data_IF_256199353588
#
_entry.id   IF_256199353588
#
_cell.length_a   1.000
_cell.length_b   1.000
_cell.length_c   1.000
_cell.angle_alpha   90.00
_cell.angle_beta   90.00
_cell.angle_gamma   90.00
#
_symmetry.space_group_name_H-M   'P 1'
#
loop_
_entity.id
_entity.type
_entity.pdbx_description
1 polymer ?
#
# COMPACT_ATOMS: atom_id res chain seq x y z
N UNK A 1 -36.25 -14.07 -19.53
CA UNK A 1 -35.35 -13.79 -20.97
C UNK A 1 -34.90 -12.21 -21.27
N UNK A 2 -35.87 -11.66 -21.79
CA UNK A 2 -35.54 -10.01 -22.00
C UNK A 2 -35.05 -8.60 -20.36
N UNK A 3 -35.04 -9.13 -19.40
CA UNK A 3 -34.91 -8.69 -18.20
C UNK A 3 -33.76 -9.46 -17.61
N UNK A 4 -33.11 -10.61 -17.91
CA UNK A 4 -31.54 -10.76 -17.84
C UNK A 4 -30.92 -10.31 -18.52
N UNK A 5 -31.32 -10.16 -20.06
CA UNK A 5 -30.17 -9.61 -20.90
C UNK A 5 -30.21 -7.78 -20.63
N UNK A 6 -30.98 -7.32 -20.16
CA UNK A 6 -30.66 -6.10 -19.47
C UNK A 6 -30.02 -6.20 -18.28
N UNK A 7 -30.67 -6.89 -17.67
CA UNK A 7 -29.40 -7.24 -16.43
C UNK A 7 -27.80 -7.51 -16.76
N UNK A 8 -27.52 -8.10 -17.46
CA UNK A 8 -26.54 -8.75 -17.99
C UNK A 8 -25.72 -7.33 -18.82
N UNK A 9 -26.19 -6.71 -19.54
CA UNK A 9 -25.94 -5.21 -20.04
C UNK A 9 -25.50 -4.37 -19.28
N UNK A 10 -26.53 -4.05 -17.88
CA UNK A 10 -25.96 -3.52 -17.07
C UNK A 10 -25.32 -4.10 -15.96
N UNK A 11 -25.01 -5.31 -16.16
CA UNK A 11 -23.60 -5.43 -15.06
C UNK A 11 -22.28 -5.46 -15.83
N UNK A 12 -22.34 -5.92 -17.75
CA UNK A 12 -21.38 -5.39 -18.24
C UNK A 12 -20.75 -4.06 -18.07
N UNK A 13 -21.62 -3.07 -18.12
CA UNK A 13 -21.50 -1.82 -18.18
C UNK A 13 -21.03 -1.29 -16.96
N UNK A 14 -21.41 -1.70 -15.97
CA UNK A 14 -20.84 -1.80 -14.00
C UNK A 14 -19.05 -2.14 -14.09
N UNK A 15 -19.26 -3.10 -14.44
CA UNK A 15 -17.72 -3.78 -14.74
C UNK A 15 -16.69 -3.13 -15.62
N UNK A 16 -17.27 -2.59 -16.81
CA UNK A 16 -16.45 -2.00 -17.08
C UNK A 16 -15.76 -0.26 -16.85
N UNK A 17 -16.61 0.23 -16.35
CA UNK A 17 -16.72 0.99 -15.15
C UNK A 17 -16.03 1.13 -14.16
N UNK A 18 -16.30 0.03 -13.37
CA UNK A 18 -15.68 -0.11 -12.01
C UNK A 18 -13.96 -0.23 -13.03
N UNK A 19 -13.50 -0.96 -13.96
CA UNK A 19 -12.68 -1.38 -14.70
C UNK A 19 -11.82 0.07 -14.90
N UNK A 20 -11.84 1.06 -15.42
CA UNK A 20 -12.07 2.36 -15.51
C UNK A 20 -11.76 3.04 -14.26
N UNK A 21 -12.42 3.14 -12.94
CA UNK A 21 -11.81 3.40 -11.93
C UNK A 21 -10.54 2.90 -11.32
N UNK A 22 -10.52 2.07 -11.44
CA UNK A 22 -9.23 1.12 -10.94
C UNK A 22 -8.06 1.74 -11.72
N UNK A 23 -8.17 1.86 -13.38
CA UNK A 23 -7.05 2.20 -13.88
C UNK A 23 -6.42 3.62 -13.32
N UNK A 24 -8.21 4.67 -13.22
CA UNK A 24 -7.83 6.13 -13.01
C UNK A 24 -6.89 6.11 -11.74
N UNK A 25 -7.48 5.21 -10.82
CA UNK A 25 -6.92 5.48 -9.08
C UNK A 25 -5.42 5.35 -9.51
N UNK A 26 -5.01 3.98 -10.46
CA UNK A 26 -3.75 3.17 -10.51
C UNK A 26 -2.51 4.81 -11.02
N UNK A 27 -3.29 5.69 -11.93
CA UNK A 27 -2.61 6.88 -13.11
C UNK A 27 -2.50 7.96 -11.84
N UNK A 28 -3.97 8.03 -10.94
CA UNK A 28 -3.57 9.19 -10.12
C UNK A 28 -2.21 8.53 -9.12
N UNK A 29 -2.10 7.19 -8.40
CA UNK A 29 -1.32 6.95 -7.71
C UNK A 29 0.57 7.18 -8.50
N UNK A 30 0.86 6.83 -9.50
CA UNK A 30 2.02 7.12 -10.70
C UNK A 30 2.14 8.40 -10.29
N UNK A 31 1.20 9.13 -10.62
CA UNK A 31 1.30 10.69 -10.70
C UNK A 31 1.66 11.32 -9.26
N UNK A 32 1.15 11.02 -8.56
CA UNK A 32 1.12 11.37 -6.89
C UNK A 32 2.67 10.77 -6.70
N UNK A 33 3.39 9.32 -6.79
CA UNK A 33 5.05 9.52 -6.90
C UNK A 33 5.88 10.08 -7.35
N UNK A 34 5.00 10.64 -8.60
CA UNK A 34 5.81 10.87 -9.93
C UNK A 34 6.17 12.67 -9.01
N UNK A 35 5.09 12.96 -8.35
CA UNK A 35 5.46 14.23 -7.78
C UNK A 35 6.68 13.98 -6.55
N UNK A 36 6.25 13.22 -5.76
CA UNK A 36 7.11 13.33 -4.89
C UNK A 36 8.95 12.75 -5.01
N UNK A 37 8.88 12.15 -6.48
CA UNK A 37 9.95 12.11 -6.72
C UNK A 37 10.89 13.28 -7.77
N UNK A 38 9.87 14.28 -7.73
CA UNK A 38 10.35 15.62 -8.13
C UNK A 38 10.83 16.77 -7.52
N UNK A 39 12.02 16.34 -6.65
CA UNK A 39 12.63 17.19 -6.08
C UNK A 39 14.31 17.51 -6.14
N UNK A 40 14.56 18.48 -5.41
CA UNK A 40 15.91 18.81 -5.51
C UNK A 40 17.21 17.71 -4.97
N UNK A 41 16.58 17.01 -3.78
CA UNK A 41 16.89 16.07 -2.27
C UNK A 41 17.04 14.79 -3.42
N UNK A 42 18.03 13.82 -3.42
CA UNK A 42 17.75 12.53 -3.94
C UNK A 42 17.36 11.71 -2.52
N UNK A 43 16.59 10.89 -3.33
CA UNK A 43 15.73 10.10 -2.48
C UNK A 43 16.76 8.71 -1.70
N UNK A 44 15.87 8.10 -0.83
CA UNK A 44 16.70 6.94 -0.56
C UNK A 44 15.46 5.75 -1.09
N UNK A 45 15.39 5.24 -2.10
CA UNK A 45 14.69 4.57 -3.32
C UNK A 45 13.69 3.20 -2.44
N UNK A 46 14.91 2.41 -1.41
CA UNK A 46 14.73 1.25 -0.65
C UNK A 46 13.75 1.66 0.28
N UNK A 47 13.97 2.68 1.21
CA UNK A 47 13.63 2.88 2.43
C UNK A 47 12.35 3.50 1.68
N UNK A 48 12.17 4.32 0.74
CA UNK A 48 11.00 4.90 0.11
C UNK A 48 9.76 3.24 -0.34
N UNK A 49 10.54 2.53 -0.78
CA UNK A 49 9.51 1.83 -1.69
C UNK A 49 9.15 0.45 -0.38
N UNK A 50 10.16 0.34 1.02
CA UNK A 50 9.03 -0.51 2.17
C UNK A 50 7.92 0.63 2.38
N UNK A 51 8.08 1.70 2.95
CA UNK A 51 6.73 2.78 3.09
C UNK A 51 5.96 2.44 2.41
N UNK A 52 6.27 2.69 1.14
CA UNK A 52 5.14 2.63 0.27
C UNK A 52 4.46 0.93 0.24
N UNK A 53 5.08 0.26 -0.26
CA UNK A 53 4.46 -1.17 -0.14
C UNK A 53 3.92 -1.41 1.30
N UNK A 54 4.30 -0.93 2.22
CA UNK A 54 3.37 -1.58 3.56
C UNK A 54 2.31 -0.91 3.62
N UNK A 55 2.40 0.06 3.39
CA UNK A 55 1.07 1.55 3.17
C UNK A 55 -0.37 0.62 2.20
N UNK A 56 0.57 0.86 1.25
CA UNK A 56 -0.43 0.47 0.09
C UNK A 56 -1.37 -0.55 0.24
N UNK A 57 -0.29 -1.95 0.99
CA UNK A 57 -0.99 -3.21 0.77
C UNK A 57 -1.96 -3.19 2.48
N UNK A 58 -1.64 -2.63 3.04
CA UNK A 58 -2.45 -2.05 4.61
C UNK A 58 -3.77 -1.51 3.93
N UNK A 59 -4.04 -0.46 3.20
CA UNK A 59 -5.54 0.25 2.70
C UNK A 59 -6.19 -0.02 1.36
N UNK A 60 -5.23 -1.30 0.47
CA UNK A 60 -5.75 -2.04 0.00
C UNK A 60 -7.06 -3.07 0.40
N UNK A 61 -5.92 -3.60 1.54
CA UNK A 61 -6.91 -4.56 2.68
C UNK A 61 -8.02 -4.28 3.01
N UNK A 62 -7.91 -2.72 3.56
CA UNK A 62 -9.11 -2.19 4.49
C UNK A 62 -9.89 -2.10 3.04
N UNK A 63 -9.39 -1.21 1.84
CA UNK A 63 -10.61 -1.02 1.12
C UNK A 63 -11.62 -2.71 0.74
N UNK A 64 -10.84 -3.04 0.23
CA UNK A 64 -11.40 -4.59 0.29
C UNK A 64 -12.39 -5.15 1.47
N UNK A 65 -12.30 -5.14 2.47
CA UNK A 65 -13.02 -5.56 3.62
C UNK A 65 -13.73 -4.89 4.15
N UNK A 66 -13.96 -3.42 3.77
CA UNK A 66 -15.19 -2.28 3.80
C UNK A 66 -15.91 -2.75 2.91
N UNK A 67 -15.84 -2.67 1.79
CA UNK A 67 -16.44 -3.11 0.92
C UNK A 67 -16.96 -4.48 0.33
N UNK A 68 -16.40 -5.92 1.30
CA UNK A 68 -16.87 -7.02 1.44
C UNK A 68 -18.19 -6.94 2.44
N UNK A 69 -17.91 -6.20 3.74
CA UNK A 69 -18.49 -6.30 4.75
C UNK A 69 -19.73 -5.18 4.45
N UNK A 70 -19.85 -3.85 3.38
CA UNK A 70 -21.27 -3.24 3.04
C UNK A 70 -21.92 -4.03 2.27
N UNK A 71 -21.73 -5.09 1.38
CA UNK A 71 -21.97 -5.86 0.19
C UNK A 71 -22.31 -6.92 0.62
N UNK A 72 -22.50 -7.38 1.94
CA UNK A 72 -22.50 -8.74 2.69
C UNK A 72 -22.17 -9.46 2.31
N UNK A 73 -20.64 -9.86 1.71
CA UNK A 73 -19.78 -10.70 0.98
C UNK A 73 -18.79 -11.26 2.48
N UNK A 74 -18.90 -10.82 2.88
CA UNK A 74 -17.88 -10.76 4.32
C UNK A 74 -19.21 -11.73 5.21
N UNK A 75 -20.25 -12.21 5.31
CA UNK A 75 -20.92 -13.45 5.92
C UNK A 75 -20.47 -14.93 4.87
N UNK A 76 -20.30 -15.05 3.66
CA UNK A 76 -20.29 -15.67 2.83
C UNK A 76 -18.31 -16.22 3.29
N UNK A 77 -17.55 -15.26 3.87
CA UNK A 77 -16.49 -15.13 3.90
C UNK A 77 -16.29 -16.04 5.73
N UNK A 78 -16.89 -15.86 6.26
CA UNK A 78 -17.22 -16.08 7.68
C UNK A 78 -17.63 -17.70 7.33
N UNK A 79 -18.27 -17.80 6.95
CA UNK A 79 -19.24 -19.56 6.48
C UNK A 79 -18.18 -19.83 5.86
N UNK A 80 -16.91 -19.76 5.74
CA UNK A 80 -15.61 -20.84 4.90
C UNK A 80 -15.08 -21.77 5.80
N UNK A 81 -13.88 -22.42 5.87
CA UNK A 81 -13.37 -23.15 6.70
C UNK A 81 -12.32 -22.47 7.00
N UNK A 82 -11.71 -21.41 6.59
CA UNK A 82 -10.95 -20.45 6.85
C UNK A 82 -11.13 -19.24 7.60
N UNK A 83 -10.35 -18.64 8.55
CA UNK A 83 -10.67 -17.83 9.34
C UNK A 83 -10.77 -16.27 8.53
N UNK A 84 -11.24 -15.28 8.40
CA UNK A 84 -11.13 -14.29 7.77
C UNK A 84 -9.88 -13.61 7.50
N UNK A 85 -8.78 -13.63 8.61
CA UNK A 85 -7.43 -13.18 8.70
C UNK A 85 -6.76 -13.64 7.94
N UNK A 86 -6.80 -15.63 7.69
CA UNK A 86 -6.08 -16.43 6.95
C UNK A 86 -6.25 -15.90 5.74
N UNK A 87 -7.44 -15.72 4.79
CA UNK A 87 -8.25 -15.01 3.91
C UNK A 87 -7.38 -13.84 3.63
N UNK A 88 -7.15 -12.73 4.33
CA UNK A 88 -6.52 -11.71 3.99
C UNK A 88 -4.77 -11.83 3.96
N UNK A 89 -4.65 -12.30 4.86
CA UNK A 89 -2.79 -12.75 4.97
C UNK A 89 -2.78 -13.39 3.41
N UNK A 90 -3.57 -14.53 2.83
CA UNK A 90 -3.61 -15.01 1.68
C UNK A 90 -3.46 -13.50 0.29
N UNK A 91 -4.29 -12.90 0.72
CA UNK A 91 -4.54 -11.64 -0.42
C UNK A 91 -3.21 -10.75 -0.66
N UNK A 92 -3.21 -10.65 0.78
CA UNK A 92 -1.78 -9.59 1.16
C UNK A 92 -0.66 -9.85 -0.22
N UNK A 93 -0.31 -11.14 -0.70
CA UNK A 93 0.82 -11.12 -1.96
C UNK A 93 0.42 -10.62 -2.99
N UNK A 94 -1.14 -10.70 -3.17
CA UNK A 94 -1.51 -10.07 -4.32
C UNK A 94 -1.09 -8.88 -4.51
N UNK A 95 -2.06 -8.24 -3.19
CA UNK A 95 -1.79 -6.71 -3.27
C UNK A 95 -0.02 -6.52 -3.22
N UNK A 96 0.73 -6.90 -2.59
CA UNK A 96 2.07 -6.29 -2.69
C UNK A 96 2.61 -6.58 -4.28
N UNK A 97 2.42 -7.79 -5.05
CA UNK A 97 2.49 -8.09 -6.02
C UNK A 97 1.98 -6.93 -6.75
N UNK A 98 0.67 -5.99 -6.88
CA UNK A 98 0.51 -4.99 -7.53
C UNK A 98 0.75 -3.96 -7.05
N UNK A 99 1.17 -3.50 -5.78
CA UNK A 99 1.46 -2.50 -5.46
C UNK A 99 3.15 -2.12 -6.15
N UNK A 100 4.09 -3.24 -6.04
CA UNK A 100 5.54 -3.39 -6.72
C UNK A 100 5.42 -2.97 -8.26
N UNK A 101 4.72 -3.59 -8.97
CA UNK A 101 4.20 -3.39 -10.14
C UNK A 101 3.83 -1.82 -10.41
N UNK A 102 2.46 -0.94 -9.36
CA UNK A 102 2.82 0.30 -10.36
C UNK A 102 3.96 1.28 -9.66
N UNK A 103 4.66 0.80 -8.34
CA UNK A 103 5.66 1.65 -8.22
C UNK A 103 7.08 1.51 -9.34
N UNK A 104 7.53 0.36 -9.66
CA UNK A 104 8.29 0.11 -10.88
C UNK A 104 7.63 0.72 -12.14
N UNK A 105 6.59 1.22 -12.57
CA UNK A 105 6.16 1.71 -13.46
C UNK A 105 6.39 3.19 -13.48
N UNK A 106 5.97 3.54 -12.07
CA UNK A 106 6.11 4.55 -11.41
C UNK A 106 7.74 5.29 -11.74
N UNK A 107 8.63 4.30 -11.03
CA UNK A 107 10.11 4.59 -11.41
C UNK A 107 10.17 4.65 -12.95
N UNK A 108 10.12 3.68 -14.01
CA UNK A 108 10.46 4.20 -14.89
C UNK A 108 9.83 5.51 -16.00
N UNK A 109 8.63 5.77 -15.53
CA UNK A 109 7.89 7.24 -16.00
C UNK A 109 8.76 8.23 -15.26
N UNK A 110 9.18 8.30 -14.42
CA UNK A 110 9.87 9.30 -13.53
C UNK A 110 11.25 9.51 -14.18
N UNK A 111 12.07 8.57 -14.46
CA UNK A 111 13.61 8.10 -15.00
C UNK A 111 12.99 9.10 -16.74
N UNK A 112 12.13 8.54 -17.32
CA UNK A 112 11.77 9.17 -18.83
C UNK A 112 11.74 10.38 -19.03
N UNK A 113 10.74 11.23 -18.20
CA UNK A 113 9.56 12.70 -17.57
C UNK A 113 10.74 13.67 -16.36
N UNK A 114 11.42 12.88 -15.65
CA UNK A 114 12.17 13.69 -14.65
C UNK A 114 13.36 13.81 -14.46
N UNK A 115 14.21 14.61 -14.05
CA UNK A 115 15.79 14.38 -13.40
C UNK A 115 15.91 13.64 -12.48
N UNK A 116 15.31 12.97 -12.16
CA UNK A 116 15.25 12.55 -10.73
C UNK A 116 16.84 11.78 -10.54
N UNK A 117 17.18 12.01 -9.04
CA UNK A 117 18.46 11.18 -8.76
C UNK A 117 18.03 10.58 -7.32
N UNK A 118 18.42 9.31 -7.46
CA UNK A 118 17.64 8.28 -6.86
C UNK A 118 19.22 7.63 -5.99
N UNK A 119 18.90 7.67 -4.35
CA UNK A 119 20.05 7.00 -3.95
C UNK A 119 19.74 5.58 -3.48
N UNK A 120 20.40 4.49 -3.47
CA UNK A 120 20.58 3.20 -2.81
C UNK A 120 20.99 3.40 -1.81
N UNK A 121 21.42 2.99 -0.46
CA UNK A 121 21.99 2.95 0.58
C UNK A 121 22.63 1.60 0.28
N UNK A 122 24.15 1.81 0.70
CA UNK A 122 25.10 0.84 0.60
C UNK A 122 24.51 0.15 1.91
N UNK A 123 24.08 -1.36 1.92
CA UNK A 123 23.88 -2.13 2.98
C UNK A 123 24.64 -3.25 2.80
N UNK A 124 25.14 -3.85 3.93
CA UNK A 124 25.45 -5.62 3.56
C UNK A 124 24.28 -6.34 4.21
N UNK A 125 24.85 -7.27 4.00
CA UNK A 125 24.00 -8.73 3.54
C UNK A 125 23.33 -8.71 5.06
N UNK A 126 23.99 -8.71 6.01
CA UNK A 126 23.55 -8.56 7.04
C UNK A 126 22.18 -7.80 7.84
N UNK A 127 22.87 -6.55 7.28
CA UNK A 127 21.32 -5.32 7.28
C UNK A 127 20.28 -5.57 6.31
N UNK A 128 20.33 -5.68 5.53
CA UNK A 128 19.70 -6.53 5.06
C UNK A 128 18.25 -7.53 5.53
N UNK A 129 18.78 -8.37 5.79
CA UNK A 129 18.32 -9.31 7.03
C UNK A 129 17.86 -8.86 8.24
N UNK A 130 18.72 -8.26 8.66
CA UNK A 130 17.96 -7.43 9.87
C UNK A 130 16.98 -6.25 9.47
N UNK A 131 16.62 -5.46 8.45
CA UNK A 131 15.71 -4.36 7.73
C UNK A 131 14.82 -5.76 7.31
N UNK A 132 14.94 -6.71 6.51
CA UNK A 132 13.35 -7.28 6.61
C UNK A 132 12.80 -8.00 7.24
N UNK A 133 13.60 -7.96 8.82
CA UNK A 133 12.65 -8.91 9.26
C UNK A 133 11.92 -7.82 10.16
N UNK A 134 12.87 -7.06 10.37
CA UNK A 134 11.94 -5.61 11.03
C UNK A 134 10.62 -5.45 11.20
N UNK A 135 10.76 -5.09 9.26
CA UNK A 135 10.22 -4.62 8.22
C UNK A 135 8.55 -5.49 8.06
N UNK A 136 9.03 -6.86 8.36
CA UNK A 136 8.35 -7.72 7.91
C UNK A 136 7.18 -8.08 9.29
N UNK A 137 7.65 -8.08 9.96
CA UNK A 137 6.89 -7.76 11.95
C UNK A 137 6.52 -6.70 11.74
N UNK A 138 6.83 -5.32 12.02
CA UNK A 138 5.99 -4.35 11.40
C UNK A 138 4.77 -4.32 10.82
N UNK A 139 5.17 -4.83 9.47
CA UNK A 139 3.92 -5.21 8.45
C UNK A 139 2.89 -5.98 9.25
N UNK A 140 3.05 -7.13 9.81
CA UNK A 140 2.17 -8.12 9.81
C UNK A 140 1.10 -7.21 10.95
N UNK A 141 2.42 -6.65 11.94
CA UNK A 141 1.18 -5.93 13.44
C UNK A 141 0.34 -5.17 12.61
N UNK A 142 0.80 -4.24 12.04
CA UNK A 142 0.26 -3.02 11.38
C UNK A 142 -1.07 -3.68 10.59
N UNK A 143 -0.89 -4.75 9.76
CA UNK A 143 -1.60 -5.85 8.68
C UNK A 143 -2.88 -5.70 9.38
N UNK A 144 -2.42 -6.78 10.63
CA UNK A 144 -3.23 -7.79 11.46
C UNK A 144 -3.96 -6.71 12.13
N UNK A 145 -3.96 -5.74 12.80
CA UNK A 145 -4.12 -4.59 13.25
C UNK A 145 -5.08 -3.86 12.54
N UNK A 146 -5.12 -3.42 11.53
CA UNK A 146 -6.34 -2.88 10.64
C UNK A 146 -6.84 -3.71 10.22
N UNK A 147 -7.07 -5.29 9.77
CA UNK A 147 -8.36 -5.73 9.62
C UNK A 147 -9.14 -5.95 11.03
N UNK A 148 -8.35 -6.54 11.84
CA UNK A 148 -9.00 -6.24 13.29
C UNK A 148 -9.90 -5.31 13.71
N UNK A 149 -9.78 -4.04 13.11
CA UNK A 149 -9.98 -2.80 13.84
C UNK A 149 -11.26 -2.64 12.49
N UNK A 150 -10.85 -2.77 11.27
CA UNK A 150 -12.18 -2.74 9.74
C UNK A 150 -13.26 -3.82 10.39
N UNK A 151 -12.69 -5.07 11.28
CA UNK A 151 -14.03 -5.69 11.58
C UNK A 151 -14.51 -5.42 12.29
N UNK A 152 -14.50 -4.59 13.65
CA UNK A 152 -15.23 -4.15 14.69
C UNK A 152 -15.94 -2.84 13.87
N UNK A 153 -15.19 -1.86 13.72
CA UNK A 153 -15.85 -0.47 13.25
C UNK A 153 -16.28 -0.30 12.03
N UNK A 154 -16.22 -1.59 10.74
CA UNK A 154 -16.81 -1.27 9.68
C UNK A 154 -16.29 -0.16 8.50
N UNK A 155 -15.85 0.89 9.36
CA UNK A 155 -15.05 1.90 8.64
C UNK A 155 -14.06 2.61 9.17
N UNK A 156 -13.16 2.07 9.01
CA UNK A 156 -11.50 2.54 9.40
C UNK A 156 -10.87 3.33 8.25
N UNK A 157 -10.90 3.17 6.97
CA UNK A 157 -10.68 4.05 5.80
C UNK A 157 -9.88 5.48 6.36
N UNK A 158 -10.78 6.13 6.82
CA UNK A 158 -10.51 7.32 7.24
C UNK A 158 -9.14 7.77 8.30
N UNK A 159 -9.59 6.67 9.07
CA UNK A 159 -8.19 6.62 10.06
C UNK A 159 -7.02 6.56 9.71
N UNK A 160 -6.99 4.99 8.68
CA UNK A 160 -5.72 4.62 8.39
C UNK A 160 -5.32 5.28 7.53
N UNK A 161 -6.35 6.68 6.86
CA UNK A 161 -5.67 7.59 5.69
C UNK A 161 -4.87 8.70 6.61
N UNK A 162 -5.24 9.07 7.44
CA UNK A 162 -4.99 9.90 8.54
C UNK A 162 -3.32 9.54 9.26
N UNK A 163 -3.24 8.25 9.83
CA UNK A 163 -2.15 7.51 10.56
C UNK A 163 -1.32 7.74 8.80
N UNK A 164 -1.58 7.37 7.73
CA UNK A 164 -0.69 7.02 6.78
C UNK A 164 0.09 8.46 6.76
N UNK A 165 -0.56 9.58 6.88
CA UNK A 165 -0.61 10.81 6.00
C UNK A 165 0.67 10.81 6.78
N UNK A 166 0.39 11.09 8.26
CA UNK A 166 1.07 11.02 9.56
C UNK A 166 2.56 10.44 9.66
N UNK A 167 2.44 9.36 9.25
CA UNK A 167 3.58 7.94 9.12
C UNK A 167 4.60 8.99 8.09
N UNK A 168 4.19 9.47 6.82
CA UNK A 168 4.41 9.99 5.67
C UNK A 168 5.45 11.54 5.78
N UNK A 169 4.61 12.65 6.83
CA UNK A 169 5.56 13.82 7.13
C UNK A 169 6.38 13.37 8.71
N UNK A 170 6.43 12.29 9.21
CA UNK A 170 6.84 12.15 9.91
C UNK A 170 8.19 11.43 9.57
N UNK A 171 8.19 10.09 9.00
CA UNK A 171 8.93 9.52 8.49
C UNK A 171 10.23 9.96 7.75
N UNK A 172 11.06 10.94 8.06
CA UNK A 172 11.88 11.96 7.34
C UNK A 172 12.04 11.56 5.62
N UNK A 173 11.22 10.86 5.24
CA UNK A 173 11.66 10.33 3.58
C UNK A 173 10.87 11.20 2.78
N UNK A 174 9.91 12.15 3.17
CA UNK A 174 9.42 12.93 2.33
C UNK A 174 9.72 14.53 2.60
N UNK A 175 9.81 15.05 3.98
CA UNK A 175 10.17 15.96 4.27
C UNK A 175 11.73 15.78 5.07
N UNK A 176 12.30 16.96 5.98
CA UNK A 176 13.34 17.20 6.05
C UNK A 176 12.62 17.58 7.75
N UNK A 177 13.11 16.31 8.85
CA UNK A 177 12.15 16.67 10.13
C UNK A 177 13.64 16.98 11.22
N UNK A 178 13.05 17.85 11.74
CA UNK A 178 14.45 18.24 13.40
C UNK A 178 14.60 17.21 14.43
N UNK A 179 13.56 15.78 14.70
CA UNK A 179 13.27 14.85 15.11
C UNK A 179 13.97 13.55 15.04
N UNK A 180 14.82 12.66 15.74
CA UNK A 180 15.21 11.23 15.19
C UNK A 180 13.31 10.30 14.34
N UNK A 181 14.18 10.09 13.35
CA UNK A 181 12.83 9.86 12.24
C UNK A 181 13.10 7.97 12.22
N UNK A 182 12.23 7.49 11.72
CA UNK A 182 12.49 6.33 11.02
C UNK A 182 13.62 5.99 10.12
N UNK A 183 14.07 6.75 9.48
CA UNK A 183 15.70 6.78 8.79
C UNK A 183 16.42 6.87 9.73
N UNK A 184 16.57 7.73 10.83
CA UNK A 184 17.77 7.69 11.72
C UNK A 184 17.97 6.72 12.73
N UNK A 185 16.36 5.97 12.87
CA UNK A 185 16.74 5.02 13.67
C UNK A 185 17.28 3.17 12.97
N UNK A 186 16.53 3.41 11.81
CA UNK A 186 17.37 2.19 10.91
C UNK A 186 18.81 2.84 10.77
N UNK A 187 19.35 3.61 10.55
CA UNK A 187 20.67 4.46 10.15
C UNK A 187 21.48 4.02 11.50
N UNK A 188 20.46 4.17 12.78
CA UNK A 188 21.38 3.87 14.09
C UNK A 188 21.66 1.92 14.28
N UNK A 189 20.60 1.75 13.71
CA UNK A 189 20.68 0.16 13.98
C UNK A 189 21.57 -0.36 12.96
N UNK A 190 22.13 0.64 11.70
CA UNK A 190 22.97 -0.19 10.70
C UNK A 190 24.29 0.61 11.22
N UNK A 191 24.84 1.44 11.71
CA UNK A 191 25.70 2.06 11.75
C UNK A 191 26.82 1.28 13.01
N UNK A 192 26.30 0.13 13.99
CA UNK A 192 27.07 -0.55 14.81
C UNK A 192 27.29 -1.77 14.18
#
# INVERSE_FOLDING_TARGET
>A
MFNELKRYFNYRFRYFFDSICDILYSVIFIIGIMVIFDRKEPINLLYFFIYYAITNVILLANEELEYEIRTNQYANIKTTKRSPLVIYISRSVTYFIWTTLVFLISIILSLLFLKVRFVLPSLTLVDLIIISILNYIMFLTLYTLSIKMTERFERISVFLNLVNTVLLFYSGLVFPTPFITYVDLLDFILSK
#
